data_IF_295336055523
#
_entry.id   IF_295336055523
#
_cell.length_a   1.000
_cell.length_b   1.000
_cell.length_c   1.000
_cell.angle_alpha   90.00
_cell.angle_beta   90.00
_cell.angle_gamma   90.00
#
_symmetry.space_group_name_H-M   'P 1'
#
loop_
_entity.id
_entity.type
_entity.pdbx_description
1 polymer ?
#
# COMPACT_ATOMS: atom_id res chain seq x y z
N UNK A 1 -1.21 13.23 -21.16
CA UNK A 1 -2.30 14.00 -20.34
C UNK A 1 -1.94 13.49 -19.09
N UNK A 2 -1.84 14.92 -18.38
CA UNK A 2 -0.72 14.15 -16.76
C UNK A 2 -1.69 13.12 -16.28
N UNK A 3 -2.22 12.26 -15.52
CA UNK A 3 -3.19 11.56 -15.04
C UNK A 3 -3.20 12.10 -13.36
N UNK A 4 -4.45 12.86 -13.49
CA UNK A 4 -4.98 13.52 -12.10
C UNK A 4 -4.75 12.47 -10.75
N UNK A 5 -4.40 12.74 -9.61
CA UNK A 5 -4.08 12.37 -8.51
C UNK A 5 -5.46 11.60 -7.81
N UNK A 6 -5.87 9.97 -8.33
CA UNK A 6 -6.46 9.39 -7.34
C UNK A 6 -6.47 9.43 -5.91
N UNK A 7 -7.45 10.61 -5.27
CA UNK A 7 -7.37 10.97 -3.51
C UNK A 7 -8.55 10.30 -2.84
N UNK A 8 -8.70 9.85 -1.82
CA UNK A 8 -9.43 9.28 -0.55
C UNK A 8 -9.80 10.75 -0.17
N UNK A 9 -10.62 10.93 0.07
CA UNK A 9 -11.29 12.26 0.89
C UNK A 9 -11.80 11.59 2.20
N UNK A 10 -11.11 11.32 3.16
CA UNK A 10 -11.43 10.95 4.75
C UNK A 10 -12.20 11.95 5.65
N UNK A 11 -13.29 11.89 6.42
CA UNK A 11 -14.41 12.70 6.84
C UNK A 11 -13.24 12.41 8.69
N UNK A 12 -13.06 13.73 8.81
CA UNK A 12 -12.62 14.24 10.21
C UNK A 12 -13.07 12.95 11.22
N UNK A 13 -12.40 12.19 12.03
CA UNK A 13 -12.35 11.11 13.07
C UNK A 13 -11.50 11.71 14.67
N UNK A 14 -11.91 10.83 15.72
CA UNK A 14 -11.17 11.22 16.70
C UNK A 14 -10.17 10.04 17.03
N UNK A 15 -10.25 9.17 15.92
CA UNK A 15 -9.14 7.58 15.52
C UNK A 15 -9.40 7.87 14.24
N UNK A 16 -8.02 7.88 13.20
CA UNK A 16 -7.83 7.32 12.71
C UNK A 16 -6.93 6.08 12.44
N UNK A 17 -7.22 5.02 12.18
CA UNK A 17 -6.61 3.99 11.78
C UNK A 17 -5.51 3.79 11.34
N UNK A 18 -4.21 3.50 11.54
CA UNK A 18 -3.58 3.17 10.02
C UNK A 18 -2.59 2.18 10.16
N UNK A 19 -2.60 1.32 9.06
CA UNK A 19 -1.80 0.52 9.05
C UNK A 19 -0.44 0.73 8.42
N UNK A 20 0.45 0.30 8.26
CA UNK A 20 1.84 0.57 7.79
C UNK A 20 2.03 -0.90 6.59
N UNK A 21 3.07 -0.61 5.48
CA UNK A 21 3.80 -1.81 4.75
C UNK A 21 3.45 -2.64 5.42
N UNK A 22 2.43 -3.79 4.61
CA UNK A 22 2.29 -5.65 5.07
C UNK A 22 3.37 -5.91 4.30
N UNK A 23 3.52 -5.54 2.85
CA UNK A 23 4.68 -6.66 2.31
C UNK A 23 4.34 -8.29 2.38
N UNK A 24 3.17 -8.76 1.96
CA UNK A 24 2.77 -10.19 2.37
C UNK A 24 3.13 -11.01 3.38
N UNK A 25 3.01 -9.97 4.55
CA UNK A 25 3.17 -10.94 6.16
C UNK A 25 2.23 -11.04 6.91
N UNK A 26 1.10 -12.34 5.95
CA UNK A 26 0.40 -12.82 6.31
C UNK A 26 -0.02 -12.54 8.16
N UNK A 27 0.91 -13.37 8.30
CA UNK A 27 1.18 -13.35 10.24
C UNK A 27 1.03 -12.15 11.12
N UNK A 28 1.57 -11.36 10.35
CA UNK A 28 1.81 -10.11 11.27
C UNK A 28 0.25 -9.16 10.94
N UNK A 29 -0.02 -9.64 9.78
CA UNK A 29 -1.34 -8.75 9.59
C UNK A 29 -2.65 -9.30 10.17
N UNK A 30 -2.52 -10.93 10.54
CA UNK A 30 -3.85 -11.45 11.47
C UNK A 30 -3.31 -10.73 13.15
N UNK A 31 -1.85 -10.95 13.22
CA UNK A 31 -1.76 -10.57 15.01
C UNK A 31 -2.27 -8.84 15.23
N UNK A 32 -2.00 -7.92 13.78
CA UNK A 32 -2.54 -6.23 14.08
C UNK A 32 -3.95 -6.80 14.13
N UNK A 33 -4.83 -7.15 13.30
CA UNK A 33 -6.23 -7.41 13.15
C UNK A 33 -6.76 -7.97 14.09
N UNK A 34 -6.36 -9.29 15.07
CA UNK A 34 -6.80 -9.75 15.96
C UNK A 34 -6.94 -8.37 16.98
N UNK A 35 -5.64 -7.79 17.15
CA UNK A 35 -5.09 -6.60 18.23
C UNK A 35 -6.73 -5.33 17.80
N UNK A 36 -6.73 -5.24 16.92
CA UNK A 36 -7.54 -3.82 16.37
C UNK A 36 -8.87 -4.24 16.27
N UNK A 37 -9.34 -5.54 16.37
CA UNK A 37 -10.49 -5.52 16.74
C UNK A 37 -11.41 -5.35 17.79
N UNK A 38 -10.75 -5.56 18.45
CA UNK A 38 -11.01 -4.44 20.13
C UNK A 38 -10.79 -3.63 20.53
N UNK A 39 -10.26 -2.98 19.29
CA UNK A 39 -9.84 -1.04 19.72
C UNK A 39 -10.68 -0.16 18.61
N UNK A 40 -11.23 -1.25 17.15
CA UNK A 40 -11.72 -0.22 16.28
C UNK A 40 -12.89 -0.23 16.56
N UNK A 41 -13.63 1.01 16.88
CA UNK A 41 -14.76 1.50 16.99
C UNK A 41 -15.70 1.76 15.63
N UNK A 42 -17.32 2.26 15.85
CA UNK A 42 -17.94 2.96 14.67
C UNK A 42 -17.65 4.35 15.42
N UNK A 43 -17.37 5.28 14.09
CA UNK A 43 -17.24 6.63 14.30
C UNK A 43 -15.49 6.93 14.09
N UNK A 44 -14.34 5.78 14.40
CA UNK A 44 -13.10 5.57 13.56
C UNK A 44 -12.77 5.64 12.06
N UNK A 45 -11.74 5.29 11.55
CA UNK A 45 -11.58 5.53 10.44
C UNK A 45 -10.10 4.98 10.54
N UNK A 46 -10.11 3.91 8.88
CA UNK A 46 -8.90 3.02 8.71
C UNK A 46 -8.37 3.33 7.82
N UNK A 47 -7.25 3.14 7.26
CA UNK A 47 -6.23 3.75 6.09
C UNK A 47 -5.17 2.22 6.52
N UNK A 48 -5.24 1.44 5.15
CA UNK A 48 -3.88 0.98 4.78
C UNK A 48 -3.12 1.49 4.14
N UNK A 49 -1.70 1.64 4.00
CA UNK A 49 -0.86 2.90 3.85
C UNK A 49 -0.02 2.05 2.79
N UNK A 50 -0.69 1.19 2.24
CA UNK A 50 -0.35 0.15 1.00
C UNK A 50 1.01 -1.10 0.95
N UNK A 51 1.51 -1.30 -0.11
CA UNK A 51 2.49 -2.17 -0.28
C UNK A 51 1.39 -3.80 0.89
N UNK A 52 0.39 -4.04 -0.02
CA UNK A 52 -0.28 -5.20 0.19
C UNK A 52 0.51 -6.64 -0.05
N UNK A 53 1.03 -6.42 -1.17
CA UNK A 53 2.15 -7.34 -1.76
C UNK A 53 3.01 -7.81 -1.52
N UNK A 54 3.98 -8.53 -1.09
CA UNK A 54 5.19 -9.04 -0.95
C UNK A 54 5.83 -10.28 -1.28
N UNK A 55 7.14 -10.42 -1.19
CA UNK A 55 8.27 -11.42 -1.63
C UNK A 55 8.03 -13.16 -0.93
N UNK A 56 6.75 -13.18 0.00
CA UNK A 56 7.08 -14.22 0.66
C UNK A 56 6.35 -15.52 -0.25
N UNK A 57 6.19 -16.50 0.95
CA UNK A 57 5.77 -17.47 -0.28
C UNK A 57 3.92 -17.51 -0.68
N UNK A 58 3.88 -17.85 -1.62
CA UNK A 58 2.13 -18.14 -2.55
C UNK A 58 1.12 -17.91 -1.43
N UNK A 59 1.58 -18.33 -0.36
CA UNK A 59 0.35 -18.94 0.68
C UNK A 59 0.10 -17.37 1.63
N UNK A 60 1.65 -17.00 1.74
CA UNK A 60 1.48 -16.03 2.72
C UNK A 60 0.82 -14.52 2.11
N UNK A 61 1.51 -14.53 0.51
CA UNK A 61 1.22 -13.17 0.02
C UNK A 61 -0.48 -13.49 -0.64
N UNK A 62 -0.55 -14.53 -0.81
CA UNK A 62 -2.24 -14.39 -1.28
C UNK A 62 -2.86 -14.71 0.12
N UNK A 63 -2.47 -14.78 1.10
CA UNK A 63 -3.88 -14.90 2.47
C UNK A 63 -3.43 -13.26 2.98
N UNK A 64 -2.62 -12.98 2.87
CA UNK A 64 -2.61 -11.45 3.33
C UNK A 64 -3.64 -10.19 3.03
N UNK A 65 -3.86 -10.64 1.42
CA UNK A 65 -4.46 -10.07 0.41
C UNK A 65 -5.92 -10.43 0.88
N UNK A 66 -6.02 -11.99 0.88
CA UNK A 66 -7.77 -12.17 1.54
C UNK A 66 -8.10 -11.61 3.23
N UNK A 67 -7.07 -11.85 4.05
CA UNK A 67 -6.72 -11.09 5.47
C UNK A 67 -6.99 -9.57 5.46
N UNK A 68 -7.03 -8.56 4.51
CA UNK A 68 -7.26 -7.35 4.33
C UNK A 68 -8.85 -7.25 4.16
N UNK A 69 -9.27 -8.20 3.13
CA UNK A 69 -10.49 -8.36 2.30
C UNK A 69 -11.33 -8.99 3.54
N UNK A 70 -10.84 -9.68 4.31
CA UNK A 70 -12.04 -10.32 5.53
C UNK A 70 -11.96 -9.13 7.00
N UNK A 71 -11.13 -8.41 7.12
CA UNK A 71 -11.04 -6.93 7.85
C UNK A 71 -11.91 -6.05 7.37
N UNK A 72 -11.60 -5.76 6.11
CA UNK A 72 -12.69 -4.76 5.43
C UNK A 72 -14.08 -5.25 5.97
N UNK A 73 -14.42 -6.03 5.35
CA UNK A 73 -15.91 -7.03 5.52
C UNK A 73 -16.38 -6.73 7.40
N UNK A 74 -15.34 -7.06 8.22
CA UNK A 74 -15.48 -7.05 10.01
C UNK A 74 -15.45 -5.80 10.04
N UNK A 75 -15.15 -4.45 9.68
CA UNK A 75 -15.00 -3.35 10.23
C UNK A 75 -16.17 -2.75 8.82
N UNK A 76 -16.46 -2.57 8.22
CA UNK A 76 -18.18 -2.02 7.42
C UNK A 76 -19.33 -3.15 7.84
N UNK A 77 -18.97 -4.12 9.03
CA UNK A 77 -19.92 -4.71 9.19
C UNK A 77 -20.54 -4.00 10.60
N UNK A 78 -19.75 -3.06 10.94
CA UNK A 78 -20.45 -2.50 12.82
C UNK A 78 -20.80 -1.55 11.94
N UNK A 79 -22.44 -1.04 13.33
CA UNK A 79 -23.46 -0.19 12.43
C UNK A 79 -22.86 0.82 12.95
N UNK A 80 -23.15 1.70 11.61
CA UNK A 80 -22.85 3.39 11.34
C UNK A 80 -21.29 3.65 10.96
N UNK A 81 -20.49 2.57 10.47
CA UNK A 81 -19.74 2.50 9.27
C UNK A 81 -20.17 2.86 8.28
N UNK A 82 -19.69 3.12 7.03
CA UNK A 82 -19.77 3.62 6.18
C UNK A 82 -18.78 3.60 4.76
N UNK A 83 -18.65 2.92 3.90
CA UNK A 83 -17.89 2.28 2.75
C UNK A 83 -16.86 4.10 2.93
N UNK A 84 -16.85 5.00 3.03
CA UNK A 84 -15.87 6.28 2.55
C UNK A 84 -15.68 6.01 4.49
N UNK A 85 -15.43 5.48 4.84
CA UNK A 85 -14.37 5.40 6.25
C UNK A 85 -13.38 4.88 6.07
N UNK A 86 -12.94 3.84 5.48
CA UNK A 86 -11.88 3.44 5.13
C UNK A 86 -11.16 3.28 3.58
N UNK A 87 -9.89 3.55 3.46
CA UNK A 87 -9.59 3.86 2.20
C UNK A 87 -7.76 2.84 2.27
N UNK A 88 -7.94 2.76 1.05
CA UNK A 88 -6.92 1.68 0.77
C UNK A 88 -5.58 2.11 -0.61
N UNK A 89 -4.54 2.50 0.54
CA UNK A 89 -3.35 3.66 -0.62
C UNK A 89 -2.38 2.60 -1.55
N UNK A 90 -2.12 3.34 -2.83
CA UNK A 90 -1.17 2.16 -3.66
C UNK A 90 -0.17 2.56 -2.94
N UNK A 91 0.66 1.00 -3.19
CA UNK A 91 2.16 1.49 -2.60
C UNK A 91 2.87 1.23 -3.78
N UNK A 92 4.33 0.76 -3.66
CA UNK A 92 5.53 0.37 -5.10
C UNK A 92 4.78 -0.97 -5.37
N UNK A 93 4.64 -1.97 -4.28
CA UNK A 93 4.56 -3.33 -4.66
C UNK A 93 2.84 -2.58 -5.85
N UNK A 94 2.16 -2.68 -5.77
CA UNK A 94 0.82 -2.53 -6.59
C UNK A 94 1.14 -1.99 -7.65
N UNK A 95 2.14 -0.71 -7.63
CA UNK A 95 2.61 -0.20 -8.95
C UNK A 95 3.05 -1.18 -9.73
N UNK A 96 4.49 -1.73 -9.36
CA UNK A 96 5.22 -2.80 -10.03
C UNK A 96 3.88 -4.26 -10.74
N UNK A 97 2.51 -4.14 -9.52
CA UNK A 97 1.81 -5.33 -9.88
C UNK A 97 1.13 -4.72 -11.26
N UNK A 98 0.49 -3.13 -11.48
CA UNK A 98 0.11 -2.61 -11.70
C UNK A 98 0.64 -3.03 -13.34
N UNK A 99 1.95 -2.34 -13.74
CA UNK A 99 2.80 -2.66 -14.54
C UNK A 99 3.34 -4.34 -15.28
N UNK A 100 3.48 -5.15 -14.43
CA UNK A 100 3.55 -6.33 -14.74
C UNK A 100 2.26 -6.57 -15.65
N UNK A 101 0.97 -6.42 -15.23
CA UNK A 101 -0.22 -6.85 -15.70
C UNK A 101 0.10 -6.32 -17.42
N UNK A 102 0.74 -5.85 -17.74
CA UNK A 102 1.07 -4.87 -18.88
C UNK A 102 2.39 -4.99 -19.48
N UNK A 103 3.15 -6.11 -18.99
CA UNK A 103 4.64 -6.03 -19.40
C UNK A 103 5.11 -5.99 -20.78
N UNK A 104 4.38 -6.53 -21.61
CA UNK A 104 4.79 -6.95 -23.45
C UNK A 104 4.57 -5.29 -23.44
N UNK A 105 4.14 -4.02 -23.37
CA UNK A 105 4.23 -3.12 -23.90
C UNK A 105 5.17 -2.34 -23.33
N UNK A 106 5.92 -2.88 -22.19
CA UNK A 106 7.38 -2.77 -22.36
C UNK A 106 8.49 -2.46 -23.44
N UNK A 107 9.43 -1.13 -23.37
CA UNK A 107 10.35 -1.47 -24.57
C UNK A 107 10.90 -2.00 -24.45
N UNK A 108 11.70 -2.71 -23.51
CA UNK A 108 12.61 -3.88 -22.63
C UNK A 108 11.89 -4.49 -21.64
N UNK A 109 11.32 -5.39 -21.98
CA UNK A 109 10.43 -6.41 -20.49
C UNK A 109 11.30 -7.24 -20.21
N UNK A 110 12.25 -7.56 -20.62
CA UNK A 110 12.93 -8.36 -20.15
C UNK A 110 13.89 -7.62 -18.41
N UNK A 111 14.81 -6.36 -19.13
CA UNK A 111 14.92 -5.76 -18.08
C UNK A 111 14.48 -5.07 -16.85
N UNK A 112 13.04 -4.84 -17.74
CA UNK A 112 12.08 -4.11 -16.54
C UNK A 112 11.67 -5.54 -15.44
N UNK A 113 11.13 -6.42 -15.82
CA UNK A 113 11.13 -7.93 -15.05
C UNK A 113 12.53 -7.83 -14.21
N UNK A 114 13.59 -8.15 -15.01
CA UNK A 114 14.76 -7.93 -13.78
C UNK A 114 14.61 -7.24 -12.55
N UNK A 115 14.31 -5.27 -13.45
CA UNK A 115 14.72 -4.82 -12.19
C UNK A 115 13.09 -5.30 -11.04
N UNK A 116 12.11 -5.34 -11.48
CA UNK A 116 10.77 -6.28 -10.72
C UNK A 116 11.73 -7.30 -9.48
N UNK A 117 12.10 -8.39 -10.46
CA UNK A 117 12.51 -9.34 -9.36
C UNK A 117 13.37 -9.11 -8.01
N UNK A 118 14.23 -7.96 -8.83
CA UNK A 118 15.05 -7.13 -7.51
C UNK A 118 14.56 -5.99 -6.49
N UNK A 119 13.10 -5.77 -7.01
CA UNK A 119 12.09 -5.15 -5.98
C UNK A 119 11.18 -6.42 -5.73
N UNK A 120 11.58 -7.42 -5.47
CA UNK A 120 10.72 -8.12 -5.05
C UNK A 120 9.01 -8.52 -5.18
N UNK A 121 9.20 -8.61 -6.36
CA UNK A 121 8.10 -9.47 -7.49
C UNK A 121 7.64 -11.01 -7.21
N UNK A 122 8.96 -11.51 -6.54
CA UNK A 122 8.42 -13.06 -6.91
C UNK A 122 7.70 -13.75 -6.16
N UNK A 123 7.19 -13.22 -4.99
CA UNK A 123 6.09 -13.26 -4.12
C UNK A 123 5.09 -13.46 -4.45
N UNK A 124 4.70 -12.23 -5.20
CA UNK A 124 3.21 -12.13 -6.63
C UNK A 124 3.40 -12.85 -7.51
N UNK A 125 4.33 -13.47 -8.27
CA UNK A 125 4.70 -14.57 -9.15
C UNK A 125 3.78 -15.61 -8.43
N UNK A 126 4.75 -16.36 -7.37
CA UNK A 126 3.94 -17.32 -6.73
C UNK A 126 2.69 -17.33 -6.29
N UNK A 127 2.29 -16.51 -5.61
CA UNK A 127 1.11 -16.55 -5.31
C UNK A 127 -0.21 -16.43 -6.25
N UNK A 128 0.31 -16.30 -7.54
CA UNK A 128 -0.89 -16.22 -8.55
C UNK A 128 -0.46 -17.62 -9.45
N UNK A 129 0.57 -18.84 -9.02
CA UNK A 129 0.85 -20.20 -9.76
C UNK A 129 1.86 -19.69 -10.88
N UNK A 130 2.79 -18.59 -10.85
CA UNK A 130 3.72 -18.59 -12.12
C UNK A 130 5.55 -19.02 -10.87
N UNK A 131 6.49 -19.32 -11.65
CA UNK A 131 7.91 -19.85 -10.89
C UNK A 131 8.53 -18.51 -11.58
N UNK A 132 9.32 -17.67 -10.75
CA UNK A 132 10.26 -16.28 -11.28
C UNK A 132 11.53 -16.56 -11.99
N UNK A 133 11.64 -17.83 -11.79
CA UNK A 133 13.00 -18.26 -12.67
C UNK A 133 12.80 -18.39 -13.94
N UNK A 134 11.40 -19.24 -13.95
CA UNK A 134 10.85 -19.77 -15.67
C UNK A 134 10.28 -18.44 -15.89
N UNK A 135 9.76 -17.61 -15.69
CA UNK A 135 9.51 -16.21 -15.72
C UNK A 135 10.30 -15.62 -16.29
N UNK A 136 11.40 -14.87 -15.83
CA UNK A 136 12.63 -14.41 -16.33
C UNK A 136 13.25 -14.67 -17.65
N UNK A 137 13.42 -16.58 -17.84
CA UNK A 137 13.35 -17.17 -18.56
C UNK A 137 12.81 -16.41 -20.41
N UNK A 138 11.03 -16.71 -19.79
CA UNK A 138 10.71 -16.25 -20.71
C UNK A 138 10.39 -14.68 -21.67
N UNK A 139 10.95 -13.78 -20.45
CA UNK A 139 10.78 -12.69 -20.82
C UNK A 139 11.92 -12.08 -21.62
N UNK A 140 12.68 -13.23 -22.09
CA UNK A 140 13.55 -13.05 -23.29
C UNK A 140 13.22 -13.93 -24.74
N UNK A 141 11.96 -14.36 -24.87
CA UNK A 141 11.45 -15.14 -25.72
C UNK A 141 10.84 -14.47 -27.07
N UNK A 142 10.87 -12.93 -26.70
CA UNK A 142 10.19 -12.39 -27.62
C UNK A 142 8.72 -12.21 -27.68
N UNK A 143 7.95 -10.76 -27.96
CA UNK A 143 7.13 -10.07 -28.09
C UNK A 143 5.61 -11.11 -27.35
N UNK A 144 5.52 -12.07 -28.44
CA UNK A 144 4.13 -13.46 -28.48
C UNK A 144 4.37 -14.21 -27.63
N UNK A 145 5.40 -14.98 -27.15
CA UNK A 145 5.56 -15.03 -25.89
C UNK A 145 5.03 -14.24 -24.64
N UNK A 146 5.78 -12.86 -24.36
CA UNK A 146 5.18 -12.44 -23.44
C UNK A 146 4.12 -11.77 -22.91
N UNK A 147 3.51 -11.70 -24.44
CA UNK A 147 2.05 -11.33 -24.73
C UNK A 147 0.78 -12.79 -24.10
N UNK A 148 1.37 -13.38 -23.77
CA UNK A 148 0.69 -14.91 -23.91
C UNK A 148 0.50 -15.21 -22.52
N UNK A 149 1.78 -15.03 -21.79
CA UNK A 149 1.97 -15.32 -20.57
C UNK A 149 1.49 -14.07 -19.62
N UNK A 150 1.50 -12.57 -20.06
CA UNK A 150 0.59 -12.20 -19.42
C UNK A 150 -0.87 -11.66 -19.45
N UNK A 151 -1.32 -12.76 -20.30
CA UNK A 151 -2.71 -12.67 -20.30
C UNK A 151 -3.24 -13.86 -19.47
N UNK A 152 -2.36 -15.02 -19.31
CA UNK A 152 -2.26 -16.55 -18.28
C UNK A 152 -2.29 -15.70 -16.73
N UNK A 153 -1.16 -14.58 -16.79
CA UNK A 153 -0.99 -13.82 -15.34
C UNK A 153 -2.20 -13.03 -15.12
N UNK A 154 -2.99 -12.14 -16.25
CA UNK A 154 -4.37 -11.53 -15.63
C UNK A 154 -5.44 -12.60 -15.49
N UNK A 155 -5.41 -13.60 -16.34
CA UNK A 155 -6.28 -14.79 -15.63
C UNK A 155 -6.42 -14.95 -14.64
N UNK A 156 -4.86 -15.73 -13.92
CA UNK A 156 -4.24 -16.13 -12.81
C UNK A 156 -4.87 -15.12 -11.77
N UNK A 157 -4.55 -14.23 -11.88
CA UNK A 157 -4.87 -13.05 -10.82
C UNK A 157 -6.13 -12.77 -10.86
N UNK A 158 -7.19 -12.68 -11.72
CA UNK A 158 -8.91 -12.79 -11.78
C UNK A 158 -9.28 -13.53 -11.35
N UNK A 159 -9.04 -15.06 -10.92
CA UNK A 159 -9.31 -16.04 -10.74
C UNK A 159 -9.09 -15.90 -8.97
N UNK A 160 -9.01 -15.14 -8.14
CA UNK A 160 -8.82 -14.84 -6.76
C UNK A 160 -9.34 -13.85 -6.24
N UNK A 161 -10.79 -14.39 -5.94
CA UNK A 161 -11.87 -13.66 -5.51
C UNK A 161 -11.59 -11.90 -5.02
N UNK A 162 -11.73 -10.92 -5.66
CA UNK A 162 -11.77 -9.73 -4.71
C UNK A 162 -9.93 -9.03 -4.36
N UNK A 163 -9.17 -9.82 -5.33
CA UNK A 163 -7.64 -9.12 -5.56
C UNK A 163 -8.28 -8.05 -6.18
N UNK A 164 -8.33 -8.44 -7.70
CA UNK A 164 -8.72 -7.35 -8.71
C UNK A 164 -9.15 -5.87 -8.15
N UNK A 165 -11.05 -6.72 -7.88
CA UNK A 165 -11.21 -5.20 -6.87
C UNK A 165 -10.76 -4.76 -6.12
N UNK A 166 -9.90 -4.92 -5.56
CA UNK A 166 -9.03 -4.32 -3.99
C UNK A 166 -7.84 -3.32 -4.89
N UNK A 167 -7.47 -4.39 -5.96
CA UNK A 167 -6.32 -3.34 -6.76
C UNK A 167 -6.86 -2.12 -7.33
N UNK A 168 -8.06 -2.25 -8.06
CA UNK A 168 -8.66 -1.39 -8.93
C UNK A 168 -9.11 -0.02 -8.08
N UNK A 169 -9.28 -0.36 -6.72
CA UNK A 169 -10.22 0.59 -5.79
C UNK A 169 -9.23 1.20 -4.75
N UNK A 170 -7.86 0.94 -5.43
CA UNK A 170 -6.47 1.76 -4.63
C UNK A 170 -6.60 3.66 -4.89
N UNK A 171 -6.41 3.71 -3.67
CA UNK A 171 -5.77 5.72 -3.76
C UNK A 171 -4.35 5.97 -3.55
N UNK A 172 -3.93 6.99 -4.47
CA UNK A 172 -2.79 7.26 -4.70
C UNK A 172 -2.43 7.96 -3.18
N UNK A 173 -3.25 8.57 -2.19
CA UNK A 173 -3.32 9.37 -1.28
C UNK A 173 -4.68 9.29 -0.52
N UNK A 174 -4.46 9.94 0.62
CA UNK A 174 -5.68 9.97 1.39
C UNK A 174 -5.55 11.75 1.83
N UNK A 175 -6.84 12.28 2.39
CA UNK A 175 -6.49 13.68 3.02
C UNK A 175 -7.43 13.73 4.15
N UNK A 176 -7.42 14.32 5.50
CA UNK A 176 -8.99 14.54 6.25
C UNK A 176 -9.11 15.97 5.47
N UNK A 177 -10.37 16.07 5.62
CA UNK A 177 -11.39 16.81 4.78
C UNK A 177 -11.32 18.50 5.10
N UNK A 178 -10.94 18.34 6.40
CA UNK A 178 -10.06 19.65 6.84
C UNK A 178 -9.15 20.20 6.65
N UNK A 179 -8.24 19.12 6.31
CA UNK A 179 -6.88 19.61 5.21
C UNK A 179 -5.69 19.47 6.31
N UNK A 180 -6.35 18.87 7.88
CA UNK A 180 -5.24 18.49 8.69
C UNK A 180 -3.91 17.61 8.53
N UNK A 181 -4.51 16.33 7.78
CA UNK A 181 -4.02 15.29 7.62
C UNK A 181 -4.33 14.85 6.20
N UNK A 182 -2.78 14.09 5.98
CA UNK A 182 -2.31 13.63 4.75
C UNK A 182 -1.93 12.58 4.78
N UNK A 183 -2.22 11.29 4.23
CA UNK A 183 -1.68 9.73 4.46
C UNK A 183 -1.54 9.57 3.06
N UNK A 184 -0.19 9.31 2.83
CA UNK A 184 0.83 8.80 1.29
C UNK A 184 1.31 7.53 1.84
N UNK A 185 2.20 6.40 0.87
CA UNK A 185 2.47 5.36 0.77
C UNK A 185 4.05 5.52 1.10
N UNK A 186 4.83 6.05 0.22
CA UNK A 186 6.49 6.84 0.60
C UNK A 186 6.55 8.27 0.85
N UNK A 187 6.18 9.00 -0.30
CA UNK A 187 6.29 10.35 0.24
C UNK A 187 5.53 11.55 -0.76
N UNK A 188 5.66 12.85 -0.74
CA UNK A 188 5.09 13.43 -1.06
C UNK A 188 5.90 15.05 -1.64
N UNK A 189 6.06 15.45 -2.65
CA UNK A 189 6.86 16.29 -3.13
C UNK A 189 6.14 17.87 -2.17
N UNK A 190 6.81 18.47 -1.40
CA UNK A 190 6.41 19.62 -0.93
C UNK A 190 6.10 20.83 -1.73
N UNK A 191 6.43 20.96 -2.86
CA UNK A 191 6.63 22.24 -3.68
C UNK A 191 5.73 21.74 -4.68
N UNK A 192 4.47 21.26 -4.71
CA UNK A 192 3.04 20.90 -5.63
C UNK A 192 1.97 20.15 -5.15
N UNK A 193 0.81 20.76 -5.23
CA UNK A 193 -0.11 20.35 -4.92
C UNK A 193 -0.66 18.89 -4.81
N UNK A 194 -1.46 18.35 -3.66
CA UNK A 194 -1.76 17.20 -3.57
C UNK A 194 -2.28 16.27 -5.17
N UNK A 195 -2.95 16.99 -5.87
CA UNK A 195 -3.57 16.57 -7.28
C UNK A 195 -2.57 16.52 -8.16
N UNK A 196 -0.65 17.30 -7.82
CA UNK A 196 0.11 17.60 -9.08
C UNK A 196 1.11 16.23 -9.29
N UNK A 197 0.89 15.65 -7.62
CA UNK A 197 1.88 14.68 -7.50
C UNK A 197 1.80 13.48 -8.10
N UNK A 198 2.97 12.98 -8.46
CA UNK A 198 2.95 11.82 -9.86
C UNK A 198 3.30 10.38 -8.89
N UNK A 199 4.35 10.10 -9.79
CA UNK A 199 5.12 8.51 -9.28
C UNK A 199 6.08 8.96 -7.44
N UNK A 200 6.21 10.44 -7.32
CA UNK A 200 6.33 10.93 -5.53
C UNK A 200 5.39 9.84 -4.88
N UNK A 201 4.30 9.36 -4.64
CA UNK A 201 3.68 8.68 -3.61
C UNK A 201 4.55 7.03 -3.71
N UNK A 202 4.49 6.69 -4.11
CA UNK A 202 5.14 5.63 -4.48
C UNK A 202 6.76 5.30 -4.23
N UNK A 203 7.38 6.05 -5.09
CA UNK A 203 9.20 6.34 -4.84
C UNK A 203 9.96 7.27 -4.49
N UNK A 204 8.80 8.30 -3.95
CA UNK A 204 9.51 9.62 -3.33
C UNK A 204 10.19 9.60 -2.07
N UNK A 205 10.27 8.78 -1.29
CA UNK A 205 10.99 8.65 -0.32
C UNK A 205 11.73 9.69 0.50
N UNK A 206 13.19 9.91 -0.76
CA UNK A 206 13.99 11.41 -0.27
C UNK A 206 13.51 12.18 0.23
N UNK A 207 12.50 12.94 -0.60
CA UNK A 207 11.30 14.16 -0.11
C UNK A 207 10.68 14.13 0.92
N UNK A 208 10.29 12.82 1.17
CA UNK A 208 9.52 13.06 2.55
C UNK A 208 10.90 13.29 3.84
N UNK A 209 11.97 13.04 3.75
CA UNK A 209 12.83 13.65 4.33
C UNK A 209 13.18 15.08 4.70
N UNK A 210 12.62 15.04 3.42
CA UNK A 210 13.13 17.11 3.56
C UNK A 210 12.01 17.91 3.97
N UNK A 211 11.39 17.21 4.62
CA UNK A 211 9.45 18.33 4.87
C UNK A 211 10.06 18.54 6.54
N UNK A 212 10.29 19.72 6.39
CA UNK A 212 11.14 20.55 7.38
C UNK A 212 10.16 21.67 7.94
N UNK A 213 9.04 21.92 7.39
CA UNK A 213 7.76 23.10 7.02
C UNK A 213 6.39 22.46 6.66
N UNK A 214 5.73 23.16 7.32
CA UNK A 214 3.82 23.18 6.98
C UNK A 214 3.95 23.04 5.29
N UNK A 215 3.38 21.59 5.23
CA UNK A 215 2.44 21.45 3.95
C UNK A 215 1.18 22.13 3.84
N UNK A 216 1.18 23.45 3.65
CA UNK A 216 -0.25 24.20 3.25
C UNK A 216 -0.36 24.56 4.67
N UNK A 217 -1.83 24.26 4.99
CA UNK A 217 -2.38 24.26 6.29
C UNK A 217 -2.45 22.54 6.87
N UNK A 218 -1.73 21.75 6.40
CA UNK A 218 -1.35 20.13 7.08
C UNK A 218 -0.74 20.42 8.36
N UNK A 219 -1.10 19.76 9.10
CA UNK A 219 -0.59 19.52 10.89
C UNK A 219 0.71 18.45 10.59
N UNK A 220 0.05 17.32 10.05
CA UNK A 220 0.42 16.34 9.76
C UNK A 220 0.50 15.06 8.53
N UNK A 221 1.80 15.02 8.02
CA UNK A 221 2.25 13.73 6.91
C UNK A 221 2.32 12.56 7.43
N UNK A 222 1.46 11.68 7.19
CA UNK A 222 2.16 10.03 7.39
C UNK A 222 2.00 8.97 6.66
N UNK A 223 3.10 8.90 6.47
CA UNK A 223 3.58 7.37 5.15
C UNK A 223 3.63 5.86 6.34
N UNK A 224 3.43 4.96 4.96
CA UNK A 224 3.57 3.65 5.35
C UNK A 224 4.52 3.09 4.77
N UNK A 225 5.51 3.80 4.34
CA UNK A 225 7.05 3.02 3.80
C UNK A 225 8.04 3.90 4.24
N UNK A 226 9.06 3.61 4.63
CA UNK A 226 10.35 4.16 4.67
C UNK A 226 11.63 3.56 4.33
N UNK A 227 12.17 4.29 3.20
CA UNK A 227 13.88 3.55 3.31
C UNK A 227 14.52 3.08 4.58
N UNK A 228 15.36 1.96 4.20
CA UNK A 228 15.69 1.22 5.18
C UNK A 228 15.15 0.82 6.49
N UNK A 229 13.81 0.62 6.32
CA UNK A 229 12.45 -0.06 7.42
C UNK A 229 12.88 0.87 8.62
N UNK A 230 12.94 1.91 8.66
CA UNK A 230 13.41 3.38 9.90
C UNK A 230 12.08 2.82 10.60
N UNK A 231 11.47 2.00 10.76
CA UNK A 231 10.37 1.85 12.07
C UNK A 231 9.67 2.85 12.55
N UNK A 232 8.69 3.27 13.65
CA UNK A 232 8.13 4.16 13.70
C UNK A 232 9.13 5.74 13.68
N UNK A 233 9.11 6.26 13.19
CA UNK A 233 9.76 7.71 13.19
C UNK A 233 8.36 8.95 12.81
N UNK A 234 8.71 9.68 14.42
CA UNK A 234 7.85 11.03 14.40
C UNK A 234 8.95 11.92 14.38
N UNK A 235 8.30 12.84 13.15
CA UNK A 235 8.89 14.41 13.56
C UNK A 235 7.59 15.49 13.77
N UNK A 236 8.24 16.45 13.56
CA UNK A 236 7.13 17.68 13.77
C UNK A 236 6.25 17.61 12.79
N UNK A 237 6.36 17.48 11.24
CA UNK A 237 5.39 17.22 10.34
C UNK A 237 4.91 16.43 9.65
N UNK A 238 5.93 15.31 9.95
CA UNK A 238 5.63 14.38 9.45
C UNK A 238 5.73 12.76 10.13
N UNK A 239 5.37 11.48 9.95
CA UNK A 239 5.08 10.12 10.84
C UNK A 239 5.08 8.84 9.75
N UNK A 240 6.28 8.55 9.88
CA UNK A 240 6.64 7.30 9.43
C UNK A 240 6.15 5.78 10.16
N UNK A 241 5.24 5.18 9.85
CA UNK A 241 4.74 3.84 10.22
C UNK A 241 5.31 2.95 9.13
N UNK A 242 7.16 2.12 9.04
CA UNK A 242 7.16 1.48 8.72
C UNK A 242 7.95 0.17 9.19
N UNK A 243 7.72 -0.62 10.16
CA UNK A 243 8.38 -1.41 10.89
C UNK A 243 9.02 -2.88 10.22
N UNK A 244 8.83 -2.90 8.91
CA UNK A 244 9.18 -3.82 8.13
C UNK A 244 8.80 -4.88 8.22
N UNK A 245 7.58 -5.15 7.92
CA UNK A 245 6.64 -6.55 7.76
C UNK A 245 7.17 -7.02 6.93
N UNK A 246 7.20 -7.94 6.62
CA UNK A 246 7.68 -9.03 5.59
C UNK A 246 9.53 -9.08 4.99
N UNK A 247 9.98 -8.17 5.83
CA UNK A 247 11.43 -8.16 5.49
C UNK A 247 11.76 -8.07 6.92
N UNK A 248 11.20 -9.37 7.96
CA UNK A 248 12.20 -9.64 9.26
C UNK A 248 12.00 -8.63 10.45
N UNK A 249 10.95 -7.48 9.66
CA UNK A 249 10.43 -6.58 11.47
C UNK A 249 8.94 -7.10 11.70
N UNK A 250 8.45 -6.00 12.34
CA UNK A 250 6.99 -5.99 12.72
C UNK A 250 6.05 -5.52 12.03
N UNK A 251 4.99 -5.34 11.90
CA UNK A 251 3.43 -4.77 11.22
C UNK A 251 3.51 -3.59 12.45
N UNK A 252 3.15 -2.53 12.18
CA UNK A 252 2.75 -1.24 13.20
C UNK A 252 1.66 -0.79 12.60
N UNK A 253 0.79 -0.71 13.44
CA UNK A 253 -0.46 0.02 13.15
C UNK A 253 -0.78 1.34 14.66
N UNK A 254 -1.48 2.45 13.75
CA UNK A 254 -1.55 3.60 14.90
C UNK A 254 -2.62 4.15 14.52
N UNK A 255 -3.36 4.46 15.75
CA UNK A 255 -4.32 5.55 15.96
C UNK A 255 -3.95 6.73 15.90
N UNK A 256 -4.49 7.62 14.93
CA UNK A 256 -3.90 9.10 14.87
C UNK A 256 -4.97 9.94 15.56
N UNK A 257 -4.85 11.17 16.21
CA UNK A 257 -6.00 12.12 16.56
C UNK A 257 -6.16 13.30 15.31
N UNK A 258 -7.01 13.89 15.46
CA UNK A 258 -7.32 15.13 14.52
C UNK A 258 -6.08 16.18 14.83
N UNK A 259 -5.38 16.46 15.68
CA UNK A 259 -4.34 16.89 16.10
C UNK A 259 -3.00 16.35 15.30
N UNK A 260 -3.13 14.96 14.79
CA UNK A 260 -1.84 14.51 14.29
C UNK A 260 -1.54 13.78 15.29
N UNK A 261 -1.20 13.35 16.32
CA UNK A 261 -0.97 12.89 17.67
C UNK A 261 -1.10 11.28 17.47
N UNK A 262 -0.20 10.28 17.92
CA UNK A 262 -0.12 8.99 18.25
C UNK A 262 -1.37 8.56 19.16
N UNK A 263 -2.10 8.40 19.29
CA UNK A 263 -2.90 7.92 20.66
C UNK A 263 -3.19 6.57 21.17
N UNK A 264 -2.83 5.96 20.13
CA UNK A 264 -3.06 4.46 20.36
C UNK A 264 -2.02 3.62 19.26
N UNK A 265 -1.00 2.47 20.02
CA UNK A 265 -0.37 1.83 19.01
C UNK A 265 0.22 0.18 19.01
N UNK A 266 0.01 -0.36 17.89
CA UNK A 266 -0.59 -1.80 17.65
C UNK A 266 1.05 -2.39 17.07
N UNK A 267 1.39 -3.68 17.59
CA UNK A 267 2.56 -3.99 16.63
C UNK A 267 2.30 -5.55 16.95
N UNK A 268 2.39 -6.16 15.51
CA UNK A 268 2.33 -7.46 15.21
C UNK A 268 3.41 -8.62 16.51
#
# INVERSE_FOLDING_TARGET
MAMSAVLAPIKPADKIWTVGAINGDLAALQAIHGKLRGKIAAGDRLIYLGNYWGDGTAEAVSGAINEVLLFRRYFLAKDGVDIADIAFLRGASEEMLSKLQQIHFAPNPGEVFDWMLSRGIAGTLRAYGFDPSHTQALMRQGAHAISQWTGQFGEAFRRKPGHSSLLSDLKHAAYATDGSLIFVHAGLDGSRPLTGQTDTFWWGGSMFESITDRYYDCRRIVRGSAPGNAGLQEREFTLSIDGGAGRGGQLIAVAIGRDGTIIDRIES
#
